data_IF_942442476674
#
_entry.id   IF_942442476674
#
_cell.length_a   1.000
_cell.length_b   1.000
_cell.length_c   1.000
_cell.angle_alpha   90.00
_cell.angle_beta   90.00
_cell.angle_gamma   90.00
#
_symmetry.space_group_name_H-M   'P 1'
#
loop_
_entity.id
_entity.type
_entity.pdbx_description
1 polymer ?
#
# COMPACT_ATOMS: atom_id res chain seq x y z
N UNK A 1 -22.45 -0.68 0.53
CA UNK A 1 -22.91 -0.89 -0.35
C UNK A 1 -23.68 0.03 -1.24
N UNK A 2 -23.74 1.30 -0.48
CA UNK A 2 -24.47 2.73 -1.21
C UNK A 2 -23.52 2.86 -2.11
N UNK A 3 -22.36 3.30 -1.43
CA UNK A 3 -20.86 3.87 -2.19
C UNK A 3 -20.69 2.59 -3.46
N UNK A 4 -20.90 0.88 -3.42
CA UNK A 4 -20.86 0.78 -4.76
C UNK A 4 -21.74 0.85 -5.76
N UNK A 5 -22.81 1.25 -5.48
CA UNK A 5 -23.72 1.71 -6.36
C UNK A 5 -23.70 2.70 -7.38
N UNK A 6 -22.96 3.76 -6.44
CA UNK A 6 -22.14 5.02 -6.92
C UNK A 6 -21.12 5.08 -7.63
N UNK A 7 -20.36 3.84 -6.96
CA UNK A 7 -19.10 3.76 -8.22
C UNK A 7 -19.51 3.24 -9.76
N UNK A 8 -20.29 2.18 -9.35
CA UNK A 8 -21.06 1.66 -10.75
C UNK A 8 -21.86 2.42 -11.70
N UNK A 9 -22.31 3.50 -10.94
CA UNK A 9 -23.58 4.27 -11.88
C UNK A 9 -22.18 5.96 -12.30
N UNK A 10 -21.42 6.02 -12.04
CA UNK A 10 -20.86 7.16 -12.04
C UNK A 10 -19.38 6.75 -12.70
N UNK A 11 -18.61 6.25 -12.25
CA UNK A 11 -17.49 5.51 -13.04
C UNK A 11 -17.31 4.93 -14.39
N UNK A 12 -16.97 5.98 -15.36
CA UNK A 12 -17.42 4.77 -16.81
C UNK A 12 -15.89 3.81 -16.68
N UNK A 13 -16.26 2.94 -17.44
CA UNK A 13 -14.87 1.86 -17.70
C UNK A 13 -14.37 2.44 -18.53
N UNK A 14 -14.19 2.95 -19.22
CA UNK A 14 -13.12 3.50 -20.56
C UNK A 14 -12.96 5.51 -20.38
N UNK A 15 -12.23 5.78 -20.95
CA UNK A 15 -11.49 7.11 -20.97
C UNK A 15 -12.96 7.76 -22.18
N UNK A 16 -13.08 7.54 -23.11
CA UNK A 16 -13.40 7.09 -24.48
C UNK A 16 -15.14 7.36 -24.10
N UNK A 17 -15.86 6.74 -22.81
CA UNK A 17 -16.83 6.60 -22.43
C UNK A 17 -17.32 7.62 -21.46
N UNK A 18 -16.24 8.11 -20.85
CA UNK A 18 -16.65 9.28 -19.89
C UNK A 18 -17.11 10.36 -20.14
N UNK A 19 -18.45 10.63 -19.06
CA UNK A 19 -19.56 11.57 -19.96
C UNK A 19 -18.71 12.88 -18.67
N UNK A 20 -18.61 13.59 -19.34
CA UNK A 20 -17.90 15.45 -18.94
C UNK A 20 -16.64 15.44 -20.09
N UNK A 21 -16.93 14.81 -21.11
CA UNK A 21 -14.75 15.36 -21.36
C UNK A 21 -15.35 15.43 -22.49
N UNK A 22 -14.66 16.94 -23.37
CA UNK A 22 -14.65 16.70 -24.68
C UNK A 22 -13.71 16.03 -25.37
N UNK A 23 -13.99 16.04 -27.23
CA UNK A 23 -13.40 14.85 -27.75
C UNK A 23 -11.96 14.94 -27.61
N UNK A 24 -11.76 16.32 -27.70
CA UNK A 24 -9.91 17.11 -27.39
C UNK A 24 -9.58 16.47 -26.55
N UNK A 25 -10.42 16.61 -25.26
CA UNK A 25 -9.73 16.38 -23.99
C UNK A 25 -9.33 14.34 -23.60
N UNK A 26 -10.46 13.89 -24.28
CA UNK A 26 -10.15 12.60 -24.27
C UNK A 26 -9.00 11.92 -25.54
N UNK A 27 -8.89 12.62 -26.14
CA UNK A 27 -7.61 12.40 -27.31
C UNK A 27 -6.21 12.72 -27.07
N UNK A 28 -6.07 13.93 -25.87
CA UNK A 28 -5.45 14.06 -25.33
C UNK A 28 -5.04 13.56 -23.72
N UNK A 29 -6.07 12.70 -23.74
CA UNK A 29 -5.82 12.17 -21.76
C UNK A 29 -5.52 10.60 -22.36
N UNK A 30 -5.90 10.14 -24.08
CA UNK A 30 -5.35 9.20 -23.88
C UNK A 30 -4.22 8.93 -24.60
N UNK A 31 -3.75 9.73 -25.33
CA UNK A 31 -1.85 10.07 -25.12
C UNK A 31 -1.16 10.12 -24.21
N UNK A 32 -1.51 11.33 -23.21
CA UNK A 32 -1.19 11.04 -21.88
C UNK A 32 -0.67 9.63 -21.48
N UNK A 33 -2.28 8.92 -21.44
CA UNK A 33 -1.56 7.27 -21.04
C UNK A 33 -1.17 6.71 -21.39
N UNK A 34 -1.34 6.94 -22.97
CA UNK A 34 -0.03 5.70 -23.90
C UNK A 34 1.20 6.17 -23.39
N UNK A 35 1.53 7.49 -23.41
CA UNK A 35 3.13 8.50 -23.23
C UNK A 35 3.45 7.38 -21.54
N UNK A 36 2.56 7.65 -20.47
CA UNK A 36 2.80 7.55 -19.05
C UNK A 36 3.16 6.13 -18.45
N UNK A 37 1.44 5.35 -19.35
CA UNK A 37 2.26 4.04 -18.99
C UNK A 37 2.78 3.68 -20.46
N UNK A 38 4.38 3.45 -19.74
CA UNK A 38 5.21 2.58 -20.48
C UNK A 38 4.88 1.25 -20.18
N UNK A 39 4.07 0.54 -21.86
CA UNK A 39 3.74 -0.85 -21.27
C UNK A 39 2.37 -0.94 -21.90
N UNK A 40 1.40 0.26 -22.01
CA UNK A 40 0.11 -0.03 -23.04
C UNK A 40 0.60 0.10 -24.63
N UNK A 41 1.21 -0.25 -24.79
CA UNK A 41 1.53 -0.43 -26.29
C UNK A 41 0.59 -1.57 -26.45
N UNK A 42 -0.52 -1.17 -27.15
CA UNK A 42 -1.45 -1.85 -27.72
C UNK A 42 -0.53 -3.13 -28.33
N UNK A 43 -0.69 -4.15 -27.80
CA UNK A 43 -0.21 -5.67 -27.77
C UNK A 43 -2.14 -6.10 -28.12
N UNK A 44 -2.53 -6.13 -29.41
CA UNK A 44 -3.94 -6.53 -29.76
C UNK A 44 -4.46 -8.26 -29.29
N UNK A 45 -4.08 -7.98 -28.24
CA UNK A 45 -4.32 -9.52 -27.57
C UNK A 45 -4.10 -8.96 -26.00
N UNK A 46 -5.36 -8.62 -25.52
CA UNK A 46 -5.74 -8.42 -24.01
C UNK A 46 -5.38 -10.12 -23.39
N UNK A 47 -5.29 -10.94 -23.75
CA UNK A 47 -4.81 -12.25 -23.55
C UNK A 47 -3.84 -12.69 -22.40
N UNK A 48 -4.51 -13.09 -21.28
CA UNK A 48 -3.10 -13.23 -19.92
C UNK A 48 -2.28 -14.41 -20.83
N UNK A 49 -1.28 -13.83 -20.54
CA UNK A 49 -0.19 -14.36 -21.11
C UNK A 49 0.51 -15.45 -19.65
N UNK A 50 0.29 -16.71 -19.59
CA UNK A 50 0.32 -17.67 -18.65
C UNK A 50 2.10 -17.28 -18.64
N UNK A 51 2.91 -17.07 -19.41
CA UNK A 51 4.75 -17.17 -19.58
C UNK A 51 5.18 -15.98 -19.47
N UNK A 52 4.19 -15.15 -19.30
CA UNK A 52 4.88 -13.72 -18.86
C UNK A 52 4.50 -13.86 -17.03
N UNK A 53 3.15 -14.17 -16.72
CA UNK A 53 3.25 -14.68 -15.07
C UNK A 53 4.05 -15.66 -14.50
N UNK A 54 4.35 -17.27 -15.17
CA UNK A 54 5.66 -17.59 -14.95
C UNK A 54 6.61 -17.07 -14.64
N UNK A 55 7.51 -16.11 -15.76
CA UNK A 55 8.58 -15.28 -15.45
C UNK A 55 8.52 -14.38 -14.86
N UNK A 56 7.79 -14.13 -13.98
CA UNK A 56 7.25 -12.96 -12.85
C UNK A 56 7.88 -13.83 -11.43
N UNK A 57 7.86 -14.82 -11.37
CA UNK A 57 8.14 -15.97 -10.10
C UNK A 57 9.44 -16.20 -10.44
N UNK A 58 9.89 -16.02 -11.21
CA UNK A 58 11.54 -16.22 -12.00
C UNK A 58 12.63 -14.52 -12.09
N UNK A 59 12.07 -13.85 -11.70
CA UNK A 59 12.40 -12.35 -11.57
C UNK A 59 12.62 -12.38 -9.38
N UNK A 60 13.88 -12.01 -9.18
CA UNK A 60 14.17 -11.71 -7.95
C UNK A 60 14.00 -10.56 -7.50
N UNK A 61 13.57 -9.84 -8.39
CA UNK A 61 12.86 -8.08 -7.50
C UNK A 61 11.01 -8.82 -7.70
N UNK A 62 10.23 -9.72 -7.52
CA UNK A 62 9.09 -10.15 -7.52
C UNK A 62 9.68 -10.47 -5.88
N UNK A 63 10.50 -11.28 -5.50
CA UNK A 63 10.71 -12.14 -4.62
C UNK A 63 11.17 -10.65 -3.28
N UNK A 64 12.00 -9.89 -3.53
CA UNK A 64 12.06 -9.18 -2.57
C UNK A 64 11.10 -8.32 -2.33
N UNK A 65 10.11 -7.75 -3.24
CA UNK A 65 9.26 -6.88 -2.93
C UNK A 65 8.00 -8.13 -2.08
N UNK A 66 7.88 -9.35 -2.18
CA UNK A 66 7.22 -10.03 -1.49
C UNK A 66 7.42 -10.46 0.03
N UNK A 67 8.88 -9.75 -0.11
CA UNK A 67 9.82 -9.84 1.33
C UNK A 67 9.40 -8.79 1.97
N UNK A 68 9.57 -8.13 1.59
CA UNK A 68 9.62 -6.47 2.19
C UNK A 68 8.04 -5.73 2.74
N UNK A 69 7.05 -6.57 1.95
CA UNK A 69 5.75 -6.94 2.53
C UNK A 69 4.88 -7.43 3.86
N UNK A 70 5.56 -9.06 2.94
CA UNK A 70 5.61 -9.99 4.13
C UNK A 70 6.57 -9.19 5.77
N UNK A 71 7.93 -9.06 5.66
CA UNK A 71 8.17 -8.52 6.96
C UNK A 71 7.82 -7.64 7.57
N UNK A 72 7.03 -6.34 6.52
CA UNK A 72 6.49 -5.40 7.39
C UNK A 72 4.71 -5.31 7.79
N UNK A 73 4.30 -6.32 6.97
CA UNK A 73 2.95 -6.56 7.96
C UNK A 73 2.86 -7.94 8.99
N UNK A 74 3.62 -8.67 9.06
CA UNK A 74 3.88 -9.59 9.99
C UNK A 74 3.48 -9.31 11.66
N UNK A 75 4.32 -8.09 11.53
CA UNK A 75 3.98 -7.15 13.28
C UNK A 75 2.76 -6.09 13.01
N UNK A 76 2.53 -5.69 12.19
CA UNK A 76 1.09 -4.92 11.56
C UNK A 76 0.00 -5.53 12.09
N UNK A 77 -0.05 -7.06 11.54
CA UNK A 77 -1.23 -7.85 11.74
C UNK A 77 -1.41 -8.26 13.32
N UNK A 78 -0.49 -8.52 13.81
CA UNK A 78 -0.01 -8.75 15.34
C UNK A 78 -0.83 -8.09 16.28
N UNK A 79 -0.56 -6.74 16.01
CA UNK A 79 -0.79 -4.98 16.17
C UNK A 79 -2.00 -5.03 16.23
N UNK A 80 -2.45 -4.87 14.77
CA UNK A 80 -4.07 -4.78 14.61
C UNK A 80 -5.22 -5.50 15.46
N UNK A 81 -4.75 -7.22 15.52
CA UNK A 81 -5.88 -8.11 15.80
C UNK A 81 -5.14 -7.60 17.87
N UNK A 82 -4.41 -7.32 18.65
CA UNK A 82 -4.03 -7.66 19.41
C UNK A 82 -3.72 -6.14 20.18
N UNK A 83 -4.18 -4.96 19.56
CA UNK A 83 -3.32 -3.65 20.31
C UNK A 83 -4.12 -3.45 21.45
N UNK A 84 -5.38 -3.93 21.64
CA UNK A 84 -6.13 -3.59 22.85
C UNK A 84 -5.64 -4.74 23.81
N UNK A 85 -5.57 -5.71 23.56
CA UNK A 85 -5.01 -6.55 24.74
C UNK A 85 -3.45 -6.40 25.08
N UNK A 86 -2.49 -5.71 24.19
CA UNK A 86 -1.14 -4.97 24.42
C UNK A 86 -1.23 -3.95 25.46
N UNK A 87 -1.95 -3.18 25.11
CA UNK A 87 -2.00 -1.70 25.95
C UNK A 87 -2.68 -1.84 27.26
N UNK A 88 -3.62 -3.25 27.19
CA UNK A 88 -4.21 -2.72 28.54
C UNK A 88 -3.26 -3.98 29.37
N UNK A 89 -2.04 -4.74 29.16
CA UNK A 89 -1.63 -5.44 30.02
C UNK A 89 -0.29 -4.57 29.99
N UNK A 90 -0.07 -3.16 29.14
CA UNK A 90 1.23 -2.29 29.79
C UNK A 90 0.14 -0.99 30.78
N UNK A 91 -1.54 -1.60 31.37
CA UNK A 91 -1.90 -0.37 32.19
C UNK A 91 -2.32 0.22 31.99
N UNK A 92 -3.30 0.25 31.10
CA UNK A 92 -4.03 1.08 30.41
C UNK A 92 -5.56 0.68 31.02
N UNK A 93 -6.73 1.18 31.03
CA UNK A 93 -7.67 1.05 31.39
C UNK A 93 -8.56 0.80 29.63
N UNK A 94 -9.60 -0.46 29.62
CA UNK A 94 -10.03 -0.98 28.21
C UNK A 94 -10.52 -0.04 27.64
N UNK A 95 -11.58 0.80 28.28
CA UNK A 95 -11.85 1.86 27.37
C UNK A 95 -10.82 3.26 26.75
N UNK A 96 -9.32 3.30 27.43
CA UNK A 96 -8.47 4.55 27.38
C UNK A 96 -7.61 3.58 26.08
N UNK A 97 -7.00 2.14 26.11
CA UNK A 97 -6.72 1.57 25.08
C UNK A 97 -6.98 1.53 23.37
N UNK A 98 -8.92 1.56 23.50
CA UNK A 98 -9.85 1.84 22.51
C UNK A 98 -9.81 3.12 22.44
N UNK A 99 -9.35 4.19 22.47
CA UNK A 99 -9.69 5.58 22.63
C UNK A 99 -8.03 5.74 21.31
N UNK A 100 -6.96 5.27 22.40
CA UNK A 100 -6.02 5.30 21.49
C UNK A 100 -5.78 4.98 20.54
N UNK A 101 -6.85 3.96 19.71
CA UNK A 101 -6.82 3.72 18.62
C UNK A 101 -7.51 4.79 17.47
N UNK A 102 -8.10 5.94 17.76
CA UNK A 102 -8.33 7.16 16.86
C UNK A 102 -6.59 7.80 16.46
N UNK A 103 -5.89 8.35 17.51
CA UNK A 103 -4.84 9.09 16.99
C UNK A 103 -4.08 8.13 16.42
N UNK A 104 -4.02 6.59 16.18
CA UNK A 104 -3.68 5.60 15.45
C UNK A 104 -3.92 5.92 14.01
N UNK A 105 -5.37 5.67 14.16
CA UNK A 105 -5.62 6.11 12.87
C UNK A 105 -5.48 7.23 11.83
N UNK A 106 -5.67 8.35 13.06
CA UNK A 106 -5.54 9.64 12.16
C UNK A 106 -3.39 10.51 11.57
N UNK A 107 -2.38 9.50 12.54
CA UNK A 107 -1.19 9.37 12.12
C UNK A 107 -1.49 8.51 10.76
N UNK A 108 -1.42 7.40 10.87
CA UNK A 108 -1.84 6.69 9.68
C UNK A 108 -2.37 7.32 8.15
N UNK A 109 -3.58 8.46 8.19
CA UNK A 109 -4.23 8.86 7.52
C UNK A 109 -2.73 9.60 6.54
N UNK A 110 -2.67 10.69 8.03
CA UNK A 110 -1.67 11.31 7.49
C UNK A 110 -0.10 11.56 6.88
N UNK A 111 0.27 10.29 7.49
CA UNK A 111 1.20 9.80 6.60
C UNK A 111 1.53 8.64 5.19
N UNK A 112 0.35 8.29 5.18
CA UNK A 112 -0.10 7.97 3.66
C UNK A 112 -0.50 8.95 2.72
N UNK A 113 -1.02 10.27 3.29
CA UNK A 113 -1.52 11.34 2.69
C UNK A 113 -0.45 11.97 1.73
N UNK A 114 0.89 12.33 2.99
CA UNK A 114 2.03 12.90 2.97
C UNK A 114 3.16 12.03 1.89
N UNK A 115 3.21 11.05 2.31
CA UNK A 115 4.15 10.21 1.40
C UNK A 115 4.04 9.85 0.20
N UNK A 116 2.25 9.65 -0.22
CA UNK A 116 1.57 9.45 -1.48
C UNK A 116 2.02 10.76 -1.74
N UNK A 117 1.87 11.87 -1.82
CA UNK A 117 2.46 13.07 -2.20
C UNK A 117 3.26 13.65 -2.57
N UNK A 118 4.43 13.09 -1.68
CA UNK A 118 6.20 13.07 -1.82
C UNK A 118 6.54 12.26 -2.74
N UNK A 119 5.60 11.29 -3.02
CA UNK A 119 6.26 10.04 -3.91
C UNK A 119 5.89 10.55 -5.41
N UNK A 120 4.94 11.38 -5.40
CA UNK A 120 4.22 11.75 -6.91
C UNK A 120 5.27 13.59 -6.92
N UNK A 121 5.96 13.84 -6.32
CA UNK A 121 6.34 14.98 -6.26
C UNK A 121 7.19 14.81 -6.85
N UNK A 122 8.24 14.06 -6.05
CA UNK A 122 9.41 13.58 -6.53
C UNK A 122 9.67 12.59 -7.43
N UNK A 123 10.65 12.64 -8.51
CA UNK A 123 10.75 11.13 -9.41
C UNK A 123 11.68 10.40 -8.49
N UNK A 124 11.81 9.53 -9.12
CA UNK A 124 12.91 8.30 -8.26
C UNK A 124 13.01 8.28 -6.84
N UNK A 125 11.72 9.02 -6.46
CA UNK A 125 12.50 9.10 -4.82
C UNK A 125 11.57 7.54 -3.92
N UNK A 126 10.42 7.08 -4.35
CA UNK A 126 9.61 6.20 -3.71
C UNK A 126 10.51 5.40 -2.99
N UNK A 127 11.27 4.66 -3.71
CA UNK A 127 12.46 3.71 -3.09
C UNK A 127 13.07 4.11 -1.91
N UNK A 128 13.52 5.20 -1.77
CA UNK A 128 13.85 6.41 -0.44
C UNK A 128 12.85 6.51 0.16
N UNK A 129 12.00 7.03 -0.23
CA UNK A 129 10.95 6.97 0.98
C UNK A 129 9.83 6.01 1.43
N UNK A 130 9.89 4.52 0.84
CA UNK A 130 9.55 3.56 1.37
C UNK A 130 11.03 2.77 2.33
N UNK A 131 11.99 3.19 2.45
CA UNK A 131 12.88 2.92 3.43
C UNK A 131 13.01 3.93 4.46
N UNK A 132 12.81 5.23 4.42
CA UNK A 132 12.31 5.98 5.58
C UNK A 132 11.41 5.87 5.83
N UNK A 133 10.34 5.14 5.50
CA UNK A 133 9.08 5.46 6.46
C UNK A 133 8.62 3.62 6.85
N UNK A 134 9.56 3.11 7.15
CA UNK A 134 9.97 1.62 7.23
C UNK A 134 10.58 1.88 8.64
N UNK A 135 11.67 2.78 9.09
CA UNK A 135 12.06 3.00 9.98
C UNK A 135 11.34 3.06 11.65
N UNK A 136 10.33 4.07 11.66
CA UNK A 136 9.60 4.62 12.30
C UNK A 136 8.85 3.57 13.34
N UNK A 137 8.09 2.57 12.35
CA UNK A 137 7.60 1.61 12.62
C UNK A 137 8.79 0.13 13.31
N UNK A 138 9.65 0.14 12.93
CA UNK A 138 10.59 -0.69 13.50
C UNK A 138 10.94 -0.11 15.16
N UNK A 139 11.68 1.06 15.15
CA UNK A 139 12.01 1.70 16.03
C UNK A 139 10.84 1.20 17.17
N UNK A 140 9.48 1.50 17.03
CA UNK A 140 8.45 1.14 17.80
C UNK A 140 7.98 0.36 18.59
N UNK A 141 8.53 -0.99 17.52
CA UNK A 141 8.27 -2.21 17.68
C UNK A 141 9.40 -2.71 18.70
N UNK A 142 10.70 -2.60 18.48
CA UNK A 142 12.09 -2.43 19.25
C UNK A 142 11.70 -2.09 21.04
N UNK A 143 11.15 -0.29 20.82
CA UNK A 143 10.39 0.31 22.01
C UNK A 143 9.56 -0.49 22.83
N UNK A 144 8.38 -0.81 21.80
CA UNK A 144 7.63 -2.09 22.78
C UNK A 144 8.01 -3.07 23.18
N UNK A 145 9.14 -3.80 22.63
CA UNK A 145 10.01 -5.05 22.94
C UNK A 145 10.77 -4.92 24.48
N UNK A 146 11.79 -3.86 24.34
CA UNK A 146 12.59 -3.36 25.28
C UNK A 146 11.56 -2.51 26.61
N UNK A 147 10.91 -1.71 26.19
CA UNK A 147 10.04 -0.73 26.95
C UNK A 147 9.62 -1.61 28.51
N UNK A 148 9.83 -1.01 29.34
CA UNK A 148 9.11 -1.45 30.91
C UNK A 148 8.04 -0.50 31.35
N UNK A 149 7.74 0.45 30.76
CA UNK A 149 7.06 1.81 31.29
C UNK A 149 6.04 1.85 29.97
N UNK A 150 4.53 2.09 30.74
CA UNK A 150 3.42 1.84 29.61
C UNK A 150 3.72 3.03 28.47
N UNK A 151 4.49 4.15 28.91
CA UNK A 151 4.46 5.13 27.51
C UNK A 151 5.81 4.72 26.47
N UNK A 152 6.21 3.64 26.85
CA UNK A 152 6.95 3.03 25.36
C UNK A 152 6.23 2.02 25.10
N UNK A 153 4.95 1.76 24.99
CA UNK A 153 4.08 1.03 24.47
C UNK A 153 3.34 2.26 23.65
N UNK A 154 3.06 3.04 24.26
CA UNK A 154 2.15 4.17 23.65
C UNK A 154 2.58 4.35 22.46
N UNK A 155 3.93 5.13 22.66
CA UNK A 155 4.81 5.69 21.66
C UNK A 155 5.27 4.99 20.79
N UNK A 156 5.80 3.55 20.74
CA UNK A 156 5.53 2.25 20.35
C UNK A 156 4.58 2.06 19.09
N UNK A 157 2.73 2.12 19.73
CA UNK A 157 1.96 1.48 18.72
C UNK A 157 1.48 2.90 18.13
N UNK A 158 1.67 4.06 18.30
CA UNK A 158 1.79 5.26 17.75
C UNK A 158 2.57 5.60 16.29
N UNK A 159 4.13 5.41 16.96
CA UNK A 159 4.84 4.72 15.63
C UNK A 159 4.81 4.18 14.60
N UNK A 160 3.61 2.61 14.69
CA UNK A 160 3.76 1.69 14.02
C UNK A 160 2.80 1.81 13.09
N UNK A 161 2.04 3.18 13.39
CA UNK A 161 0.70 3.65 12.23
C UNK A 161 1.70 4.21 11.07
N UNK A 162 3.12 4.22 10.80
CA UNK A 162 3.67 4.73 9.65
C UNK A 162 3.67 3.32 8.95
N UNK A 163 4.15 2.58 9.50
CA UNK A 163 3.81 1.06 8.58
C UNK A 163 2.64 1.07 7.22
N UNK A 164 1.81 1.42 7.73
CA UNK A 164 0.52 1.21 6.86
C UNK A 164 0.99 2.18 5.25
N UNK A 165 1.87 3.00 5.78
CA UNK A 165 2.69 3.86 4.21
C UNK A 165 2.77 2.02 2.98
N UNK A 166 3.24 1.50 3.57
CA UNK A 166 4.21 0.99 3.09
C UNK A 166 3.71 0.38 1.77
N UNK A 167 2.39 -0.43 1.96
CA UNK A 167 1.47 -0.73 0.78
C UNK A 167 1.50 0.30 -0.50
N UNK A 168 0.88 0.83 -0.37
CA UNK A 168 0.77 2.09 -1.36
C UNK A 168 2.04 2.49 -2.11
N UNK A 169 3.14 2.75 -0.95
CA UNK A 169 4.25 3.03 -1.61
C UNK A 169 4.92 1.66 -2.71
N UNK A 170 4.72 0.28 -2.01
CA UNK A 170 5.27 -0.69 -2.85
C UNK A 170 4.34 -0.92 -4.04
N UNK A 171 2.84 -0.50 -3.61
CA UNK A 171 2.22 -1.15 -5.11
C UNK A 171 2.71 0.60 -6.05
N UNK A 172 2.72 1.35 -6.07
CA UNK A 172 3.06 2.41 -6.87
C UNK A 172 5.16 2.10 -7.34
N UNK A 173 5.81 1.41 -6.62
CA UNK A 173 7.11 0.87 -6.98
C UNK A 173 6.46 -0.28 -8.07
N UNK A 174 5.97 -1.06 -8.02
CA UNK A 174 5.32 -2.19 -8.91
C UNK A 174 4.65 -1.67 -10.41
N UNK A 175 3.99 -0.69 -9.74
CA UNK A 175 3.34 -0.01 -11.47
C UNK A 175 4.32 0.80 -11.83
N UNK A 176 5.57 1.25 -11.34
CA UNK A 176 6.81 2.26 -12.11
C UNK A 176 7.66 1.08 -12.91
N UNK A 177 7.75 0.00 -12.08
CA UNK A 177 8.74 -0.58 -12.44
C UNK A 177 9.04 -1.93 -13.07
N UNK A 178 7.32 -2.63 -13.49
CA UNK A 178 6.95 -3.36 -14.17
C UNK A 178 6.30 -3.11 -15.54
N UNK A 179 6.80 -3.60 -16.55
CA UNK A 179 6.17 -3.27 -17.55
C UNK A 179 4.64 -3.84 -18.39
N UNK A 180 5.09 -4.75 -18.32
CA UNK A 180 4.18 -5.72 -18.38
C UNK A 180 2.25 -5.77 -17.63
N UNK A 181 1.21 -5.60 -18.45
CA UNK A 181 -0.04 -6.04 -17.72
C UNK A 181 0.17 -7.12 -16.74
N UNK A 182 0.16 -8.25 -17.22
CA UNK A 182 -0.03 -9.34 -17.04
C UNK A 182 0.63 -9.82 -15.80
N UNK A 183 2.21 -9.20 -15.69
CA UNK A 183 2.76 -9.41 -14.66
C UNK A 183 2.56 -8.04 -13.64
N UNK A 184 2.33 -7.05 -13.96
CA UNK A 184 1.76 -6.72 -12.64
C UNK A 184 0.40 -7.02 -11.99
N UNK A 185 -0.29 -7.37 -12.66
CA UNK A 185 -1.41 -8.11 -12.15
C UNK A 185 -1.29 -9.42 -11.32
N UNK A 186 -0.60 -10.22 -11.99
CA UNK A 186 0.64 -11.44 -10.97
C UNK A 186 1.16 -11.07 -9.53
N UNK A 187 2.08 -9.60 -9.77
CA UNK A 187 2.52 -8.74 -8.37
C UNK A 187 1.54 -8.61 -7.89
N UNK A 188 0.53 -7.59 -8.26
CA UNK A 188 -0.57 -7.23 -7.44
C UNK A 188 -1.86 -8.40 -6.31
N UNK A 189 -1.63 -9.63 -7.36
CA UNK A 189 -2.42 -10.76 -6.68
C UNK A 189 -1.45 -11.44 -5.38
N UNK A 190 0.38 -11.53 -6.12
CA UNK A 190 0.49 -12.16 -4.99
C UNK A 190 0.54 -11.33 -3.53
N UNK A 191 1.30 -10.27 -3.92
CA UNK A 191 0.92 -8.87 -2.71
C UNK A 191 0.05 -9.29 -1.84
N UNK A 192 -1.32 -9.06 -2.32
CA UNK A 192 -2.70 -9.20 -1.49
C UNK A 192 -2.60 -10.80 -0.75
N UNK A 193 -2.05 -11.75 -1.24
CA UNK A 193 -1.89 -12.90 -0.83
C UNK A 193 -0.62 -12.87 0.43
N UNK A 194 0.03 -12.25 0.18
CA UNK A 194 1.50 -12.27 1.38
C UNK A 194 0.28 -11.38 2.46
N UNK A 195 0.29 -10.29 2.13
CA UNK A 195 -0.92 -9.54 3.30
C UNK A 195 -1.84 -10.12 4.01
N UNK A 196 -2.61 -10.86 3.18
CA UNK A 196 -3.81 -11.63 3.82
C UNK A 196 -2.95 -12.74 4.71
N UNK A 197 -1.55 -13.82 4.20
CA UNK A 197 -1.14 -14.64 5.18
C UNK A 197 -0.51 -14.32 6.29
N UNK A 198 0.30 -12.55 5.92
CA UNK A 198 0.96 -11.62 7.14
C UNK A 198 0.13 -11.77 8.14
N UNK A 199 -1.40 -11.04 7.80
CA UNK A 199 -1.89 -10.67 8.89
C UNK A 199 -3.26 -12.03 9.68
N UNK A 200 -2.05 -13.40 9.23
CA UNK A 200 -3.07 -14.91 10.24
C UNK A 200 -2.06 -14.97 10.99
#
# INVERSE_FOLDING_TARGET
>A
MIWGIMILLFLPNNVSTARGFTPSEKDFIERRIGNTCTGIVESESDDWNIKEALQCFLDPKTWFFMLIVFLGQVPNGGLQTFSNLILTGAGFSNLVSSLIGIPHWFISLVVVLVTGHLASTFKNTTTLLTSFVTLPPLAGYLLMLFGTNKYFYLAGYLTSAFGHAIIPLTMSLIAGNIRSVTQKMTMTALIFIIISVSNM
#
